data_IF_395669664119
#
_entry.id   IF_395669664119
#
_cell.length_a   1.000
_cell.length_b   1.000
_cell.length_c   1.000
_cell.angle_alpha   90.00
_cell.angle_beta   90.00
_cell.angle_gamma   90.00
#
_symmetry.space_group_name_H-M   'P 1'
#
loop_
_entity.id
_entity.type
_entity.pdbx_description
1 polymer ?
#
# COMPACT_ATOMS: atom_id res chain seq x y z
N UNK A 1 6.67 -0.31 -12.74
CA UNK A 1 7.06 0.58 -13.00
C UNK A 1 7.32 0.87 -14.56
N UNK A 2 8.67 -0.17 -14.50
CA UNK A 2 8.87 -0.45 -16.02
C UNK A 2 7.71 -0.18 -17.34
N UNK A 3 7.42 -1.03 -16.86
CA UNK A 3 6.40 -1.37 -17.97
C UNK A 3 5.26 -0.51 -18.24
N UNK A 4 4.95 0.22 -17.33
CA UNK A 4 3.90 1.29 -17.26
C UNK A 4 4.71 2.54 -17.34
N UNK A 5 5.82 2.87 -17.29
CA UNK A 5 6.48 3.97 -18.06
C UNK A 5 6.63 3.94 -18.93
N UNK A 6 6.51 2.75 -20.07
CA UNK A 6 6.95 2.64 -21.80
C UNK A 6 5.85 2.41 -21.88
N UNK A 7 4.73 2.20 -21.95
CA UNK A 7 3.54 1.79 -22.38
C UNK A 7 2.21 2.86 -21.83
N UNK A 8 2.32 3.88 -21.15
CA UNK A 8 1.04 4.45 -20.92
C UNK A 8 0.99 5.77 -20.44
N UNK A 9 1.23 6.18 -21.75
CA UNK A 9 1.03 8.04 -21.57
C UNK A 9 1.02 8.78 -20.56
N UNK A 10 -0.84 8.48 -20.01
CA UNK A 10 -1.55 9.02 -19.23
C UNK A 10 -1.23 8.79 -17.59
N UNK A 11 -0.36 7.85 -17.08
CA UNK A 11 -0.03 7.37 -15.97
C UNK A 11 0.95 7.81 -14.95
N UNK A 12 1.23 8.67 -14.03
CA UNK A 12 2.08 8.75 -13.68
C UNK A 12 2.27 8.62 -11.90
N UNK A 13 1.89 7.51 -11.59
CA UNK A 13 1.61 7.09 -10.23
C UNK A 13 0.83 5.00 -10.61
N UNK A 14 1.52 4.36 -9.59
CA UNK A 14 1.32 3.12 -9.49
C UNK A 14 0.72 2.36 -7.97
N UNK A 15 -0.17 2.34 -7.81
CA UNK A 15 -1.15 1.58 -7.17
C UNK A 15 -0.61 -0.22 -6.38
N UNK A 16 -0.24 -0.41 -5.39
CA UNK A 16 0.32 -1.58 -4.89
C UNK A 16 -0.72 -1.85 -3.64
N UNK A 17 -1.16 -2.97 -4.10
CA UNK A 17 -2.03 -4.10 -2.93
C UNK A 17 -1.06 -5.40 -2.40
N UNK A 18 -1.14 -5.56 -1.77
CA UNK A 18 -0.65 -7.41 -0.91
C UNK A 18 -2.21 -7.96 -1.25
N UNK A 19 -2.17 -9.46 -1.89
CA UNK A 19 -3.10 -10.34 -2.23
C UNK A 19 -3.40 -11.02 -0.73
N UNK A 20 -2.59 -11.26 0.19
CA UNK A 20 -3.22 -11.75 1.33
C UNK A 20 -3.92 -10.98 2.68
N UNK A 21 -4.43 -9.58 2.35
CA UNK A 21 -4.98 -8.90 2.79
C UNK A 21 -6.57 -8.20 2.70
N UNK A 22 -7.13 -9.17 2.86
CA UNK A 22 -8.47 -9.17 1.73
C UNK A 22 -9.48 -7.91 2.64
N UNK A 23 -9.61 -7.38 3.43
CA UNK A 23 -10.76 -6.56 4.36
C UNK A 23 -10.30 -5.04 4.56
N UNK A 24 -9.14 -4.72 3.61
CA UNK A 24 -8.96 -3.15 3.21
C UNK A 24 -9.87 -2.00 2.54
N UNK A 25 -10.07 -0.85 3.54
CA UNK A 25 -11.26 -0.26 2.62
C UNK A 25 -10.48 0.23 1.54
N UNK A 26 -12.21 0.48 0.75
CA UNK A 26 -11.76 0.87 -0.48
C UNK A 26 -11.44 2.33 -0.45
N UNK A 27 -11.71 3.41 0.75
CA UNK A 27 -11.37 4.55 0.87
C UNK A 27 -9.96 4.70 0.85
N UNK A 28 -8.88 3.93 1.14
CA UNK A 28 -7.70 4.17 0.74
C UNK A 28 -6.93 4.73 -0.67
N UNK A 29 -7.41 3.82 -1.63
CA UNK A 29 -7.68 4.58 -2.97
C UNK A 29 -7.80 5.92 -3.52
N UNK A 30 -8.77 6.15 -2.87
CA UNK A 30 -9.85 7.63 -2.53
C UNK A 30 -8.71 8.90 -1.80
N UNK A 31 -7.87 8.06 0.00
CA UNK A 31 -7.13 9.20 0.24
C UNK A 31 -5.90 9.27 -0.38
N UNK A 32 -5.14 7.74 -0.66
CA UNK A 32 -3.69 8.25 -1.97
C UNK A 32 -4.48 8.75 -2.82
N UNK A 33 -5.46 9.09 -3.52
CA UNK A 33 -5.38 10.08 -4.87
C UNK A 33 -5.40 11.46 -4.19
N UNK A 34 -6.18 11.69 -3.25
CA UNK A 34 -6.63 13.25 -2.74
C UNK A 34 -4.76 13.69 -2.08
N UNK A 35 -4.38 12.78 -1.60
CA UNK A 35 -2.81 13.33 -1.11
C UNK A 35 -2.04 13.20 -2.10
N UNK A 36 -1.73 12.53 -2.98
CA UNK A 36 -0.93 12.76 -4.74
C UNK A 36 -1.19 13.83 -5.37
N UNK A 37 -2.06 14.71 -4.90
CA UNK A 37 -2.72 15.71 -5.65
C UNK A 37 -1.76 17.50 -4.70
N UNK A 38 -1.34 16.90 -3.93
CA UNK A 38 -0.71 18.12 -3.32
C UNK A 38 0.96 17.66 -3.37
N UNK A 39 1.21 16.82 -4.10
CA UNK A 39 2.49 16.83 -4.21
C UNK A 39 3.83 16.74 -3.68
N UNK A 40 3.76 16.68 -2.58
CA UNK A 40 4.37 16.95 -1.32
C UNK A 40 5.24 15.29 -1.10
N UNK A 41 4.98 14.64 -1.85
CA UNK A 41 5.91 13.02 -1.38
C UNK A 41 5.57 12.05 -2.72
N UNK A 42 6.62 11.78 -3.01
CA UNK A 42 6.66 10.35 -4.21
C UNK A 42 5.97 9.04 -3.98
N UNK A 43 6.05 8.98 -2.47
CA UNK A 43 5.62 7.38 -1.98
C UNK A 43 4.70 7.83 -0.84
N UNK A 44 3.72 7.53 -1.18
CA UNK A 44 2.17 7.37 0.06
C UNK A 44 2.34 5.55 0.29
N UNK A 45 2.05 5.74 1.39
CA UNK A 45 1.76 4.56 1.92
C UNK A 45 0.81 4.34 3.48
N UNK A 46 0.04 3.10 3.31
CA UNK A 46 -0.63 3.21 4.78
C UNK A 46 0.21 2.86 5.90
N UNK A 47 -0.55 3.50 6.97
CA UNK A 47 -0.46 2.69 8.59
C UNK A 47 -1.66 2.78 9.16
N UNK A 48 -1.28 1.90 10.09
CA UNK A 48 -2.78 1.80 10.92
C UNK A 48 -2.28 1.33 12.46
N UNK A 49 -2.05 1.52 13.57
CA UNK A 49 -2.05 1.22 14.63
C UNK A 49 -0.47 1.87 14.78
N UNK A 50 0.04 2.40 14.53
CA UNK A 50 1.67 2.76 14.36
C UNK A 50 2.52 1.65 13.76
N UNK A 51 2.15 0.58 13.01
CA UNK A 51 2.48 -0.35 11.76
C UNK A 51 2.73 -0.06 10.61
N UNK A 52 3.47 0.27 9.86
CA UNK A 52 3.53 0.72 8.40
C UNK A 52 3.25 -0.56 7.43
N UNK A 53 2.56 -0.21 6.29
CA UNK A 53 2.05 -1.34 5.66
C UNK A 53 2.68 -0.81 3.92
N UNK A 54 3.93 -0.87 3.85
CA UNK A 54 4.70 -0.60 2.73
C UNK A 54 4.39 -0.72 1.35
N UNK A 55 3.57 -2.03 1.42
CA UNK A 55 2.87 -2.76 0.44
C UNK A 55 1.55 -1.91 -0.39
N UNK A 56 0.80 -1.44 0.88
CA UNK A 56 -0.55 -0.44 0.52
C UNK A 56 0.23 0.69 0.28
N UNK A 57 0.96 0.74 -1.01
CA UNK A 57 1.50 2.04 -1.24
C UNK A 57 0.90 2.71 -2.65
N UNK A 58 1.06 4.31 -3.06
CA UNK A 58 0.81 4.47 -4.07
C UNK A 58 2.32 5.25 -4.26
N UNK A 59 2.88 4.97 -5.52
CA UNK A 59 4.62 5.35 -6.12
C UNK A 59 4.37 6.34 -7.59
N UNK A 60 5.18 7.16 -7.52
CA UNK A 60 5.57 8.17 -8.52
C UNK A 60 6.07 6.96 -9.14
N UNK A 61 5.67 7.67 -10.80
CA UNK A 61 6.39 6.89 -12.06
C UNK A 61 7.42 7.82 -12.03
N UNK A 62 7.69 8.62 -11.43
CA UNK A 62 8.94 9.67 -11.12
C UNK A 62 9.96 8.85 -10.94
N UNK A 63 10.10 8.16 -9.91
CA UNK A 63 10.43 7.46 -9.00
C UNK A 63 11.14 6.21 -9.79
N UNK A 64 10.94 6.03 -11.15
CA UNK A 64 11.53 4.63 -11.76
C UNK A 64 12.80 4.33 -12.05
N UNK A 65 13.41 5.80 -12.59
CA UNK A 65 15.10 6.02 -13.06
C UNK A 65 15.79 5.49 -11.58
N UNK A 66 15.28 6.26 -10.25
CA UNK A 66 16.05 6.42 -8.88
C UNK A 66 15.69 4.79 -8.62
N UNK A 67 14.77 4.19 -8.25
CA UNK A 67 14.67 2.95 -8.01
C UNK A 67 15.49 1.52 -8.86
N UNK A 68 15.79 1.99 -9.97
CA UNK A 68 16.34 0.98 -11.17
C UNK A 68 17.86 1.27 -10.30
N UNK A 69 18.12 2.38 -10.51
CA UNK A 69 19.59 2.67 -10.09
C UNK A 69 19.96 1.99 -8.35
N UNK A 70 19.23 2.29 -7.60
CA UNK A 70 19.54 1.80 -6.56
C UNK A 70 19.15 0.42 -6.00
N UNK A 71 18.68 -0.30 -6.86
CA UNK A 71 18.47 -2.17 -6.87
C UNK A 71 19.55 -2.49 -7.55
N UNK A 72 19.88 -1.82 -8.88
CA UNK A 72 21.33 -2.02 -9.65
C UNK A 72 22.73 -1.93 -8.67
N UNK A 73 22.77 -0.68 -8.82
CA UNK A 73 24.47 -0.13 -7.64
C UNK A 73 23.88 -0.06 -6.47
N UNK A 74 23.02 0.27 -5.23
CA UNK A 74 23.08 0.31 -4.24
C UNK A 74 22.65 -1.28 -3.71
N UNK A 75 22.06 -2.41 -4.26
CA UNK A 75 21.75 -3.62 -3.62
C UNK A 75 20.75 -2.97 -2.15
N UNK A 76 19.70 -2.22 -2.73
CA UNK A 76 18.79 -2.16 -1.49
C UNK A 76 17.73 -3.49 -2.37
N UNK A 77 17.08 -4.30 -1.53
CA UNK A 77 16.58 -5.45 -1.47
C UNK A 77 15.07 -5.31 -0.55
N UNK A 78 15.28 -4.62 0.48
CA UNK A 78 14.23 -4.15 1.27
C UNK A 78 13.05 -3.06 1.02
N UNK A 79 11.68 -2.91 0.82
CA UNK A 79 11.08 -1.87 0.83
C UNK A 79 11.33 -1.00 1.35
N UNK A 80 10.99 -1.17 2.53
CA UNK A 80 11.12 -0.61 4.14
C UNK A 80 12.08 0.59 3.82
N UNK A 81 13.74 -0.01 3.90
CA UNK A 81 14.55 0.88 3.57
C UNK A 81 14.71 1.69 2.29
N UNK A 82 14.19 0.93 1.11
CA UNK A 82 14.07 2.31 0.23
C UNK A 82 13.31 2.83 0.44
N UNK A 83 11.99 2.61 0.90
CA UNK A 83 11.27 4.16 0.94
C UNK A 83 11.11 4.84 2.43
N UNK A 84 11.99 4.60 3.28
CA UNK A 84 12.49 5.40 4.02
C UNK A 84 13.52 6.82 3.66
N UNK A 85 14.40 6.01 2.79
CA UNK A 85 15.49 6.63 2.26
C UNK A 85 14.46 8.05 0.75
N UNK A 86 13.39 7.62 0.94
CA UNK A 86 12.97 8.32 -0.38
C UNK A 86 11.61 8.93 0.45
N UNK A 87 11.66 9.32 1.63
CA UNK A 87 10.52 10.47 2.09
C UNK A 87 9.24 10.06 1.97
N UNK A 88 8.94 8.88 2.45
CA UNK A 88 7.71 8.16 2.28
C UNK A 88 6.63 9.23 3.38
N UNK A 89 5.61 9.39 2.97
CA UNK A 89 4.83 10.00 3.64
C UNK A 89 3.66 8.83 3.99
N UNK A 90 3.54 8.23 5.31
CA UNK A 90 2.63 7.21 5.43
C UNK A 90 1.20 8.14 5.99
N UNK A 91 -0.08 7.15 5.51
CA UNK A 91 -1.38 8.01 5.84
C UNK A 91 -1.68 6.96 6.98
N UNK A 92 -2.25 7.70 7.95
CA UNK A 92 -2.87 6.47 8.65
C UNK A 92 -4.44 6.47 8.77
N UNK A 93 -4.47 5.02 9.12
CA UNK A 93 -6.09 4.51 8.89
C UNK A 93 -6.55 4.34 10.36
N UNK A 94 -7.58 4.45 10.78
CA UNK A 94 -7.97 4.00 11.94
C UNK A 94 -9.18 3.39 11.97
N UNK A 95 -9.03 2.34 12.46
CA UNK A 95 -10.23 0.98 12.43
C UNK A 95 -10.55 0.89 14.22
N UNK A 96 -11.56 0.51 14.57
CA UNK A 96 -12.26 0.36 16.16
C UNK A 96 -11.85 -1.10 16.27
N UNK A 97 -12.69 -2.01 15.40
CA UNK A 97 -13.29 -3.41 15.39
C UNK A 97 -12.38 -4.50 14.95
N UNK A 98 -11.32 -4.32 13.70
CA UNK A 98 -10.39 -5.50 13.45
C UNK A 98 -9.35 -3.90 12.61
N UNK A 99 -8.44 -4.64 12.35
CA UNK A 99 -7.12 -4.19 11.86
C UNK A 99 -7.10 -4.79 10.48
N UNK A 100 -8.24 -3.68 9.20
CA UNK A 100 -8.03 -4.25 7.60
C UNK A 100 -6.77 -4.71 7.28
N UNK A 101 -5.90 -4.05 7.51
CA UNK A 101 -4.83 -4.56 7.03
C UNK A 101 -4.27 -5.88 7.88
N UNK A 102 -5.08 -7.13 8.36
CA UNK A 102 -4.49 -8.30 8.73
C UNK A 102 -4.39 -9.14 7.70
N UNK A 103 -3.28 -9.92 7.40
CA UNK A 103 -2.58 -10.44 6.75
C UNK A 103 -2.94 -11.89 6.52
N UNK A 104 -3.40 -12.90 5.98
CA UNK A 104 -3.77 -14.28 5.98
C UNK A 104 -2.83 -15.07 5.81
N UNK A 105 -1.97 -15.75 6.55
CA UNK A 105 -0.55 -16.38 6.29
C UNK A 105 -0.55 -18.02 7.03
N UNK A 106 -1.45 -17.76 7.88
CA UNK A 106 -2.02 -19.61 7.90
C UNK A 106 -3.34 -19.79 8.26
N UNK A 107 -3.98 -21.55 8.27
CA UNK A 107 -5.61 -21.96 8.38
C UNK A 107 -5.91 -20.81 9.49
N UNK A 108 -5.16 -20.75 10.66
CA UNK A 108 -6.18 -19.71 11.79
C UNK A 108 -6.12 -18.79 11.53
N UNK A 109 -5.21 -18.12 10.55
CA UNK A 109 -5.81 -16.56 10.30
C UNK A 109 -6.93 -17.03 9.34
N UNK A 110 -7.09 -17.77 8.57
CA UNK A 110 -8.16 -18.10 7.50
C UNK A 110 -9.63 -18.35 8.07
N UNK A 111 -9.02 -19.00 9.12
CA UNK A 111 -10.29 -19.23 9.67
C UNK A 111 -11.20 -18.13 11.05
N UNK A 112 -10.34 -17.31 11.27
CA UNK A 112 -10.40 -15.86 11.84
C UNK A 112 -11.29 -14.81 10.41
N UNK A 113 -10.30 -15.05 9.49
CA UNK A 113 -10.62 -13.98 8.08
C UNK A 113 -12.30 -14.69 7.76
N UNK A 114 -12.72 -16.11 7.82
CA UNK A 114 -14.23 -16.38 7.43
C UNK A 114 -15.56 -15.81 8.43
N UNK A 115 -14.55 -15.76 9.74
CA UNK A 115 -15.91 -15.35 10.81
C UNK A 115 -15.87 -13.98 10.61
N UNK A 116 -14.96 -13.06 9.91
CA UNK A 116 -14.82 -11.86 10.14
C UNK A 116 -15.59 -11.33 8.75
N UNK A 117 -14.93 -12.07 7.82
CA UNK A 117 -16.02 -11.50 6.43
C UNK A 117 -18.10 -12.23 6.51
N UNK A 118 -18.19 -12.93 7.64
CA UNK A 118 -19.49 -13.34 7.90
C UNK A 118 -20.28 -12.06 8.72
N UNK A 119 -19.49 -11.65 9.88
CA UNK A 119 -19.54 -10.57 10.09
C UNK A 119 -19.92 -9.24 9.70
N UNK A 120 -18.98 -8.45 8.73
CA UNK A 120 -19.37 -7.08 7.76
C UNK A 120 -20.32 -7.76 7.07
N UNK A 121 -20.54 -8.83 6.58
CA UNK A 121 -21.76 -9.11 5.59
C UNK A 121 -23.72 -8.76 6.35
N UNK A 122 -23.28 -9.29 7.55
CA UNK A 122 -24.38 -9.18 8.62
C UNK A 122 -24.87 -7.69 9.15
N UNK A 123 -23.89 -6.62 8.99
CA UNK A 123 -23.79 -5.33 9.65
C UNK A 123 -23.86 -4.26 8.49
N UNK A 124 -23.81 -5.08 7.01
CA UNK A 124 -24.42 -4.24 5.61
C UNK A 124 -25.21 -4.65 5.42
N UNK A 125 -26.60 -5.83 6.28
CA UNK A 125 -27.76 -5.96 5.81
C UNK A 125 -28.61 -4.49 6.14
#
# INVERSE_FOLDING_TARGET
MKWAKENLTNCSWIATFPCDTPFFPESIIENFIQESKKRESLILCASSHGRKHNIFGLWSLDLYDKLRDDLINSKIRKVQDWTEKNKIKNLEFKFKDYDPFFNINTLEDLKFAKKLSAKIKNENK
#
